data_IF_581425105045
#
_entry.id   IF_581425105045
#
_cell.length_a   1.000
_cell.length_b   1.000
_cell.length_c   1.000
_cell.angle_alpha   90.00
_cell.angle_beta   90.00
_cell.angle_gamma   90.00
#
_symmetry.space_group_name_H-M   'P 1'
#
loop_
_entity.id
_entity.type
_entity.pdbx_description
1 polymer ?
#
# COMPACT_ATOMS: atom_id res chain seq x y z
N UNK A 1 10.43 -7.04 21.31
CA UNK A 1 9.85 -7.24 20.28
C UNK A 1 9.08 -5.60 20.11
N UNK A 2 9.87 -5.07 18.80
CA UNK A 2 9.21 -3.61 18.45
C UNK A 2 8.03 -3.45 17.75
N UNK A 3 7.23 -3.07 18.30
CA UNK A 3 5.84 -3.47 18.21
C UNK A 3 5.50 -2.23 17.44
N UNK A 4 5.01 -2.44 15.77
CA UNK A 4 5.40 -1.30 14.72
C UNK A 4 4.23 -1.92 14.10
N UNK A 5 3.14 -1.54 14.24
CA UNK A 5 1.95 -1.34 13.42
C UNK A 5 1.04 -0.22 12.64
N UNK A 6 0.50 -0.52 11.46
CA UNK A 6 0.18 0.93 10.94
C UNK A 6 -1.25 0.84 10.36
N UNK A 7 -2.24 1.44 10.68
CA UNK A 7 -3.35 1.97 9.99
C UNK A 7 -3.76 1.81 8.64
N UNK A 8 -3.67 0.96 7.86
CA UNK A 8 -4.01 1.18 6.60
C UNK A 8 -4.64 2.48 6.25
N UNK A 9 -6.41 2.05 6.55
CA UNK A 9 -7.11 3.09 6.11
C UNK A 9 -6.91 4.79 6.66
N UNK A 10 -6.63 5.08 7.85
CA UNK A 10 -5.57 6.56 8.40
C UNK A 10 -4.62 6.71 8.01
N UNK A 11 -3.52 5.60 7.24
CA UNK A 11 -2.06 5.85 7.31
C UNK A 11 -1.41 6.62 8.38
N UNK A 12 -1.70 6.08 9.89
CA UNK A 12 -1.20 6.24 10.73
C UNK A 12 -0.24 5.14 11.55
N UNK A 13 0.91 5.51 11.91
CA UNK A 13 1.81 4.16 13.26
C UNK A 13 0.99 4.00 14.29
N UNK A 14 1.14 3.16 15.03
CA UNK A 14 1.02 2.83 16.60
C UNK A 14 1.42 1.80 17.10
N UNK A 15 1.79 2.15 18.20
CA UNK A 15 2.50 0.57 18.94
C UNK A 15 1.72 -0.20 19.10
N UNK A 16 0.37 -0.24 19.70
CA UNK A 16 -0.96 -1.23 19.62
C UNK A 16 -1.44 -1.39 18.81
N UNK A 17 -2.03 -2.76 18.74
CA UNK A 17 -2.79 -3.24 17.52
C UNK A 17 -4.78 -2.48 17.89
N UNK A 18 -4.31 -1.18 17.52
CA UNK A 18 -5.93 -0.61 18.12
C UNK A 18 -5.54 0.79 17.36
N UNK A 19 -6.25 1.10 16.41
CA UNK A 19 -6.28 2.88 15.90
C UNK A 19 -6.91 3.44 16.50
N UNK A 20 -6.49 4.58 17.23
CA UNK A 20 -7.14 5.70 18.00
C UNK A 20 -8.32 6.76 17.03
N UNK A 21 -8.04 6.61 15.33
CA UNK A 21 -9.56 7.63 14.48
C UNK A 21 -10.47 6.12 14.65
N UNK A 22 -9.70 5.42 14.01
CA UNK A 22 -10.98 4.16 13.60
C UNK A 22 -11.90 3.34 14.66
N UNK A 23 -11.51 3.08 15.77
CA UNK A 23 -11.08 2.49 17.20
C UNK A 23 -11.08 1.01 16.22
N UNK A 24 -10.41 0.35 15.48
CA UNK A 24 -10.42 -0.93 15.21
C UNK A 24 -9.54 -1.16 14.80
N UNK A 25 -9.39 -2.58 14.85
CA UNK A 25 -7.83 -3.13 14.17
C UNK A 25 -8.25 -3.93 12.70
N UNK A 26 -9.25 -3.90 12.27
CA UNK A 26 -9.36 -4.53 11.42
C UNK A 26 -8.57 -4.15 9.97
N UNK A 27 -7.93 -2.62 10.86
CA UNK A 27 -7.20 -2.42 8.98
C UNK A 27 -5.49 -2.22 9.44
N UNK A 28 -5.40 -2.77 10.40
CA UNK A 28 -3.97 -2.84 10.99
C UNK A 28 -3.19 -3.79 10.49
N UNK A 29 -2.16 -3.43 9.82
CA UNK A 29 -1.02 -4.11 9.20
C UNK A 29 0.38 -4.25 10.41
N UNK A 30 1.00 -5.11 10.67
CA UNK A 30 2.11 -5.42 11.26
C UNK A 30 3.34 -5.00 10.31
N UNK A 31 3.91 -4.30 10.41
CA UNK A 31 5.23 -3.79 9.93
C UNK A 31 6.58 -4.79 10.22
N UNK A 32 6.38 -5.61 10.90
CA UNK A 32 7.41 -7.00 10.87
C UNK A 32 7.39 -7.87 10.06
N UNK A 33 5.95 -7.96 9.56
CA UNK A 33 5.20 -8.74 8.17
C UNK A 33 5.92 -8.24 6.83
N UNK A 34 6.47 -8.84 6.52
CA UNK A 34 7.16 -7.96 4.52
C UNK A 34 6.22 -8.12 4.24
N UNK A 35 4.75 -7.98 4.23
CA UNK A 35 3.99 -8.69 2.92
C UNK A 35 3.02 -7.18 3.56
N UNK A 36 2.50 -7.51 4.48
CA UNK A 36 1.78 -6.34 5.54
C UNK A 36 2.62 -4.80 5.18
N UNK A 37 4.01 -4.63 5.32
CA UNK A 37 5.07 -3.42 5.33
C UNK A 37 5.01 -2.73 3.65
N UNK A 38 4.78 -3.90 2.85
CA UNK A 38 4.43 -3.69 1.10
C UNK A 38 3.33 -3.03 1.12
N UNK A 39 2.33 -3.71 1.43
CA UNK A 39 1.09 -3.33 1.49
C UNK A 39 1.24 -1.54 2.13
N UNK A 40 1.65 -1.94 3.23
CA UNK A 40 1.59 -0.30 4.08
C UNK A 40 2.36 0.54 3.71
N UNK A 41 3.26 0.51 2.22
CA UNK A 41 4.31 1.16 1.64
C UNK A 41 3.15 1.93 -0.14
N UNK A 42 2.17 1.20 -0.29
CA UNK A 42 1.67 1.65 -1.81
C UNK A 42 2.32 0.13 -2.84
N UNK A 43 2.74 -0.64 -2.13
CA UNK A 43 3.59 -1.76 -3.01
C UNK A 43 3.29 -2.32 -4.16
N UNK A 44 1.43 -2.27 -4.39
CA UNK A 44 0.89 -1.94 -5.63
C UNK A 44 0.81 -1.54 -6.39
N UNK A 45 0.44 -0.16 -5.93
CA UNK A 45 0.12 0.72 -6.66
C UNK A 45 2.06 1.28 -7.31
N UNK A 46 2.58 1.22 -6.68
CA UNK A 46 4.28 1.26 -7.01
C UNK A 46 4.38 0.16 -8.20
N UNK A 47 4.07 -1.58 -7.90
CA UNK A 47 4.77 -2.10 -8.95
C UNK A 47 3.88 -1.84 -9.92
N UNK A 48 2.36 -0.84 -10.21
CA UNK A 48 1.72 -0.99 -11.28
C UNK A 48 2.15 0.28 -11.99
N UNK A 49 2.58 1.16 -11.72
CA UNK A 49 3.21 2.62 -12.06
C UNK A 49 4.52 1.79 -13.02
N UNK A 50 5.21 1.32 -12.08
CA UNK A 50 6.74 0.91 -12.97
C UNK A 50 6.29 -0.16 -14.13
N UNK A 51 5.60 -1.17 -14.09
CA UNK A 51 5.08 -1.73 -14.82
C UNK A 51 4.47 -1.34 -16.13
N UNK A 52 3.49 -0.45 -15.72
CA UNK A 52 2.98 0.34 -16.79
C UNK A 52 4.10 1.78 -17.56
N UNK A 53 4.89 2.20 -16.80
CA UNK A 53 6.30 2.49 -17.39
C UNK A 53 7.14 1.85 -18.10
N UNK A 54 7.14 0.45 -17.87
CA UNK A 54 7.85 -0.06 -18.65
C UNK A 54 7.47 -1.07 -20.20
N UNK A 55 5.98 -0.32 -20.33
CA UNK A 55 5.09 -0.56 -21.27
C UNK A 55 6.21 -0.13 -22.77
N UNK A 56 6.17 -0.96 -23.41
CA UNK A 56 6.06 -0.07 -25.12
C UNK A 56 4.99 0.87 -25.32
N UNK A 57 6.00 2.33 -25.85
CA UNK A 57 5.53 3.17 -26.05
C UNK A 57 4.08 3.30 -27.01
N UNK A 58 3.94 2.50 -27.88
CA UNK A 58 2.83 2.27 -28.78
C UNK A 58 1.56 1.63 -27.84
N UNK A 59 1.71 0.46 -27.11
CA UNK A 59 1.11 0.08 -26.21
C UNK A 59 0.45 1.24 -25.21
N UNK A 60 1.41 1.91 -24.57
CA UNK A 60 0.61 3.11 -24.07
C UNK A 60 -0.11 3.99 -24.80
N UNK A 61 0.22 4.45 -25.91
CA UNK A 61 -0.90 4.86 -26.64
C UNK A 61 -2.29 4.65 -26.95
N UNK A 62 -2.12 3.27 -27.23
CA UNK A 62 -3.12 2.02 -27.30
C UNK A 62 -3.79 2.52 -26.03
N UNK A 63 -3.25 2.12 -25.22
CA UNK A 63 -4.06 2.40 -23.72
C UNK A 63 -5.20 3.53 -23.67
N UNK A 64 -4.26 4.86 -24.14
CA UNK A 64 -4.98 6.08 -24.26
C UNK A 64 -6.06 6.30 -24.85
N UNK A 65 -6.15 6.05 -26.09
CA UNK A 65 -6.98 5.57 -27.23
C UNK A 65 -8.62 5.80 -26.69
N UNK A 66 -8.29 4.75 -26.08
CA UNK A 66 -9.68 3.62 -25.42
C UNK A 66 -10.09 4.39 -24.37
N UNK A 67 -9.86 5.59 -23.80
CA UNK A 67 -10.63 6.51 -22.70
C UNK A 67 -11.22 7.54 -23.24
#
# INVERSE_FOLDING_TARGET
>A
MTNNFQCHKCNIKVEVRDCPVCKTDAHMLDLNNPMDAFIANGGFDQAMTKAAESLPEGVVESLKEIS
#
